data_IF_759393954554
#
_entry.id   IF_759393954554
#
_cell.length_a   1.000
_cell.length_b   1.000
_cell.length_c   1.000
_cell.angle_alpha   90.00
_cell.angle_beta   90.00
_cell.angle_gamma   90.00
#
_symmetry.space_group_name_H-M   'P 1'
#
loop_
_entity.id
_entity.type
_entity.pdbx_description
1 polymer ?
#
# COMPACT_ATOMS: atom_id res chain seq x y z
N UNK A 1 -3.23 51.47 33.08
CA UNK A 1 -3.92 49.86 32.63
C UNK A 1 -3.80 50.14 30.91
N UNK A 2 -2.75 49.27 30.11
CA UNK A 2 -1.54 48.99 30.47
C UNK A 2 -2.39 47.49 29.99
N UNK A 3 -2.16 47.19 28.72
CA UNK A 3 -2.87 46.01 27.89
C UNK A 3 -1.77 45.61 27.30
N UNK A 4 -0.95 44.59 27.54
CA UNK A 4 0.03 43.90 26.68
C UNK A 4 -0.10 43.49 25.11
N UNK A 5 0.43 43.88 24.19
CA UNK A 5 0.81 43.16 22.96
C UNK A 5 1.85 42.61 23.15
N UNK A 6 2.27 41.23 22.96
CA UNK A 6 3.38 40.49 22.60
C UNK A 6 3.88 40.44 21.29
N UNK A 7 4.93 40.70 20.83
CA UNK A 7 5.86 40.20 19.45
C UNK A 7 6.45 39.18 19.72
N UNK A 8 6.44 38.75 19.55
CA UNK A 8 7.54 37.70 19.43
C UNK A 8 8.61 37.58 17.77
N UNK A 9 9.81 37.76 18.49
CA UNK A 9 10.98 38.10 17.98
C UNK A 9 11.94 37.13 16.81
N UNK A 10 12.30 36.92 15.85
CA UNK A 10 13.22 36.49 14.90
C UNK A 10 14.66 36.70 15.63
N UNK A 11 15.24 35.36 15.77
CA UNK A 11 16.22 35.04 16.86
C UNK A 11 17.25 35.19 15.05
N UNK A 12 18.28 35.56 14.70
CA UNK A 12 18.62 35.08 13.52
C UNK A 12 20.20 34.91 14.62
N UNK A 13 21.30 33.81 14.35
CA UNK A 13 22.50 33.45 14.73
C UNK A 13 22.88 32.31 13.41
N UNK A 14 23.97 33.12 13.20
CA UNK A 14 25.29 32.88 12.41
C UNK A 14 25.93 32.52 13.38
N UNK A 15 26.71 31.50 13.25
CA UNK A 15 28.02 31.02 11.43
C UNK A 15 28.64 30.03 12.28
N UNK A 16 28.47 28.79 10.80
CA UNK A 16 30.19 28.81 10.15
C UNK A 16 29.75 27.94 8.67
N UNK A 17 30.87 28.87 8.15
CA UNK A 17 30.77 28.00 6.63
C UNK A 17 32.41 27.26 6.72
N UNK A 18 32.11 26.74 5.68
CA UNK A 18 33.06 25.63 4.47
C UNK A 18 32.49 25.61 3.33
N UNK A 19 33.18 25.59 2.11
CA UNK A 19 32.53 25.20 0.57
C UNK A 19 32.56 24.12 0.45
N UNK A 20 32.14 23.66 -1.36
CA UNK A 20 32.86 23.90 -2.26
C UNK A 20 32.21 22.59 -2.73
N UNK A 21 31.91 21.73 -4.28
CA UNK A 21 31.73 22.48 -5.22
C UNK A 21 30.74 21.92 -5.74
N UNK A 22 30.21 23.07 -6.94
CA UNK A 22 29.41 23.25 -7.98
C UNK A 22 30.07 22.20 -9.19
N UNK A 23 29.32 21.46 -9.72
CA UNK A 23 29.42 20.74 -11.01
C UNK A 23 28.76 20.68 -12.36
N UNK A 24 29.57 21.52 -13.03
CA UNK A 24 29.14 21.95 -14.41
C UNK A 24 28.28 20.80 -15.38
N UNK A 25 27.03 22.00 -15.84
CA UNK A 25 26.55 21.44 -17.01
C UNK A 25 27.29 21.05 -17.87
N UNK A 26 27.68 19.98 -18.38
CA UNK A 26 28.50 19.55 -19.69
C UNK A 26 26.89 20.05 -21.17
N UNK A 27 27.40 21.05 -21.60
CA UNK A 27 26.91 21.08 -22.99
C UNK A 27 27.36 20.26 -24.21
N UNK A 28 26.65 19.27 -24.78
CA UNK A 28 27.21 18.36 -25.95
C UNK A 28 26.29 18.86 -26.69
N UNK A 29 26.96 19.30 -27.92
CA UNK A 29 26.40 19.86 -29.17
C UNK A 29 26.48 18.54 -30.08
N UNK A 30 25.04 18.59 -31.01
CA UNK A 30 24.67 18.22 -31.62
C UNK A 30 25.74 17.86 -33.15
N UNK A 31 26.57 16.82 -33.65
CA UNK A 31 26.85 16.45 -35.30
C UNK A 31 26.66 15.61 -35.72
N UNK A 32 26.08 15.70 -36.80
CA UNK A 32 25.95 14.95 -37.94
C UNK A 32 26.77 14.74 -38.89
N UNK A 33 26.48 13.54 -39.79
CA UNK A 33 26.92 12.92 -40.92
C UNK A 33 28.46 12.29 -41.19
N UNK A 34 28.12 11.37 -41.94
CA UNK A 34 28.56 10.51 -42.64
C UNK A 34 29.72 9.52 -42.86
N UNK A 35 29.31 8.63 -44.18
CA UNK A 35 30.27 7.12 -44.46
C UNK A 35 31.15 7.55 -45.25
N UNK A 36 31.96 6.79 -45.44
CA UNK A 36 33.07 6.50 -46.82
C UNK A 36 34.56 6.33 -46.26
N UNK A 37 35.13 5.06 -45.98
CA UNK A 37 34.38 3.53 -46.92
C UNK A 37 35.85 4.09 -47.88
N UNK A 38 37.12 3.20 -47.70
CA UNK A 38 38.38 2.48 -48.94
C UNK A 38 39.39 1.80 -48.29
N UNK A 39 39.79 0.72 -48.40
CA UNK A 39 40.52 -0.09 -48.22
C UNK A 39 42.38 0.41 -48.72
N UNK A 40 43.47 -0.05 -47.98
CA UNK A 40 44.50 -0.30 -48.94
C UNK A 40 45.48 -1.44 -47.77
N UNK A 41 45.91 -2.74 -48.29
CA UNK A 41 46.32 -3.78 -47.66
C UNK A 41 47.96 -3.57 -48.04
N UNK A 42 49.16 -4.05 -47.09
CA UNK A 42 50.23 -4.86 -47.13
C UNK A 42 51.17 -4.80 -46.30
N UNK A 43 51.54 -5.88 -45.35
CA UNK A 43 52.43 -6.24 -45.79
C UNK A 43 53.77 -5.99 -46.18
N UNK A 44 55.22 -6.44 -45.13
CA UNK A 44 55.70 -7.20 -43.91
C UNK A 44 56.79 -6.94 -43.57
N UNK A 45 57.44 -7.81 -42.92
CA UNK A 45 59.00 -8.55 -41.63
C UNK A 45 59.33 -7.03 -41.04
N UNK A 46 60.55 -7.15 -40.30
CA UNK A 46 61.44 -8.43 -39.34
C UNK A 46 62.05 -7.30 -38.32
N UNK A 47 62.24 -8.53 -37.10
CA UNK A 47 62.61 -8.41 -36.24
C UNK A 47 64.41 -7.56 -36.16
N UNK A 48 65.18 -7.88 -34.86
CA UNK A 48 65.21 -7.19 -33.00
C UNK A 48 66.50 -6.76 -32.51
N UNK A 49 66.24 -6.01 -31.79
CA UNK A 49 67.40 -5.78 -31.06
C UNK A 49 67.31 -5.41 -29.65
N UNK A 50 67.96 -6.17 -29.40
CA UNK A 50 68.36 -6.52 -27.44
C UNK A 50 68.57 -5.18 -27.39
N UNK A 51 68.95 -4.57 -25.94
CA UNK A 51 69.87 -5.39 -24.76
C UNK A 51 69.00 -4.12 -23.38
N UNK A 52 68.81 -4.43 -22.45
CA UNK A 52 69.36 -4.34 -21.13
C UNK A 52 68.48 -4.68 -20.04
N UNK A 53 68.84 -5.64 -19.04
CA UNK A 53 68.33 -6.10 -18.10
C UNK A 53 68.74 -5.23 -16.92
N UNK A 54 67.63 -4.53 -16.80
CA UNK A 54 67.96 -4.20 -14.51
C UNK A 54 66.91 -4.96 -14.09
N UNK A 55 67.13 -6.26 -13.25
CA UNK A 55 66.26 -6.14 -12.50
C UNK A 55 65.74 -5.31 -10.91
N UNK A 56 64.92 -5.40 -11.30
CA UNK A 56 64.60 -4.66 -9.63
C UNK A 56 63.09 -5.64 -9.27
N UNK A 57 63.58 -6.78 -8.61
CA UNK A 57 62.28 -6.97 -7.52
C UNK A 57 61.88 -6.46 -6.76
N UNK A 58 60.42 -5.93 -6.55
CA UNK A 58 59.50 -5.95 -5.73
C UNK A 58 57.95 -5.87 -5.90
N UNK A 59 57.51 -6.81 -5.40
CA UNK A 59 55.81 -6.70 -4.80
C UNK A 59 54.93 -6.75 -6.07
N UNK A 60 54.24 -8.01 -6.19
CA UNK A 60 53.26 -8.11 -6.89
C UNK A 60 52.08 -7.61 -5.92
N UNK A 61 51.35 -6.93 -6.70
CA UNK A 61 49.69 -6.18 -5.94
C UNK A 61 49.14 -7.54 -6.38
N UNK A 62 48.24 -8.36 -5.68
CA UNK A 62 47.42 -9.16 -6.14
C UNK A 62 45.87 -8.02 -6.36
N UNK A 63 45.63 -8.17 -7.50
CA UNK A 63 44.66 -7.20 -8.13
C UNK A 63 43.53 -8.29 -7.41
N UNK A 64 42.84 -7.67 -6.47
CA UNK A 64 41.76 -8.28 -6.09
C UNK A 64 40.63 -8.60 -7.27
N UNK A 65 40.39 -9.56 -7.72
CA UNK A 65 39.44 -10.03 -8.73
C UNK A 65 37.94 -9.88 -8.32
N UNK A 66 37.04 -8.86 -9.06
CA UNK A 66 36.00 -8.51 -8.57
C UNK A 66 35.36 -9.49 -8.62
N UNK A 67 34.43 -10.03 -7.42
CA UNK A 67 33.40 -10.85 -7.09
C UNK A 67 32.13 -9.90 -7.86
N UNK A 68 31.95 -10.22 -9.34
CA UNK A 68 30.71 -10.24 -10.16
C UNK A 68 29.66 -11.20 -9.19
N UNK A 69 29.16 -11.17 -8.26
CA UNK A 69 27.89 -11.59 -7.60
C UNK A 69 26.64 -11.18 -8.24
N UNK A 70 26.70 -12.13 -9.75
CA UNK A 70 25.17 -11.64 -10.77
C UNK A 70 24.09 -12.79 -9.03
N UNK A 71 23.35 -12.26 -8.67
CA UNK A 71 22.07 -12.56 -8.68
C UNK A 71 21.59 -13.11 -9.28
N UNK A 72 21.57 -14.59 -9.82
CA UNK A 72 20.42 -15.36 -11.01
C UNK A 72 19.47 -15.47 -9.97
N UNK A 73 18.69 -14.69 -10.13
CA UNK A 73 17.48 -14.19 -9.61
C UNK A 73 16.53 -16.05 -10.51
N UNK A 74 16.48 -16.96 -10.51
CA UNK A 74 15.35 -18.19 -10.84
C UNK A 74 13.95 -17.97 -10.34
N UNK A 75 13.16 -17.28 -11.36
CA UNK A 75 11.73 -17.18 -11.17
C UNK A 75 10.90 -18.68 -10.52
N UNK A 76 10.05 -18.31 -9.55
CA UNK A 76 9.35 -19.57 -8.89
C UNK A 76 9.01 -20.26 -9.96
N UNK A 77 8.70 -21.58 -10.32
CA UNK A 77 7.12 -22.49 -11.26
C UNK A 77 6.20 -22.15 -11.56
N UNK A 78 5.48 -21.51 -12.59
CA UNK A 78 4.39 -21.40 -12.25
C UNK A 78 3.61 -22.30 -12.34
N UNK A 79 2.93 -22.45 -10.85
CA UNK A 79 1.63 -23.39 -10.37
C UNK A 79 0.73 -23.87 -11.66
N UNK A 80 1.03 -24.79 -11.87
CA UNK A 80 0.01 -25.61 -13.10
C UNK A 80 -1.63 -24.94 -12.58
N UNK A 81 -1.82 -24.60 -14.06
CA UNK A 81 -3.25 -23.75 -14.17
C UNK A 81 -4.38 -24.61 -14.51
N UNK A 82 -5.35 -25.36 -13.50
CA UNK A 82 -6.30 -26.04 -13.51
C UNK A 82 -7.81 -25.40 -13.64
N UNK A 83 -7.87 -24.02 -13.99
CA UNK A 83 -9.39 -23.41 -14.44
C UNK A 83 -10.11 -23.18 -13.23
N UNK A 84 -9.56 -23.92 -12.10
CA UNK A 84 -10.63 -23.88 -10.82
C UNK A 84 -10.33 -22.09 -9.80
N UNK A 85 -11.19 -21.81 -9.49
CA UNK A 85 -10.50 -20.84 -8.37
C UNK A 85 -9.04 -21.02 -7.24
N UNK A 86 -8.54 -20.32 -7.38
CA UNK A 86 -7.13 -20.35 -7.13
C UNK A 86 -7.40 -20.22 -5.40
N UNK A 87 -8.09 -19.77 -4.84
CA UNK A 87 -8.88 -19.99 -3.49
C UNK A 87 -10.19 -20.15 -3.68
N UNK A 88 -10.24 -20.74 -1.88
CA UNK A 88 -12.38 -21.78 -2.35
C UNK A 88 -12.92 -20.21 -1.23
N UNK A 89 -14.04 -20.21 -1.26
CA UNK A 89 -14.51 -19.54 -0.56
C UNK A 89 -14.68 -19.38 0.69
N UNK A 90 -14.72 -18.23 1.70
CA UNK A 90 -14.80 -17.85 3.34
C UNK A 90 -15.75 -18.27 3.75
N UNK A 91 -16.43 -19.17 4.45
CA UNK A 91 -17.60 -19.59 5.09
C UNK A 91 -17.88 -18.37 6.09
N UNK A 92 -18.54 -17.43 5.72
CA UNK A 92 -19.03 -16.81 6.64
C UNK A 92 -20.12 -16.59 7.67
N UNK A 93 -21.04 -18.12 7.39
CA UNK A 93 -21.92 -18.30 8.12
C UNK A 93 -20.92 -19.51 9.87
N UNK A 94 -20.37 -19.46 9.80
CA UNK A 94 -19.38 -19.87 10.96
C UNK A 94 -18.87 -18.89 11.77
N UNK A 95 -19.77 -17.83 11.66
CA UNK A 95 -19.12 -17.10 13.34
C UNK A 95 -20.04 -17.40 14.22
N UNK A 96 -19.28 -18.58 14.71
CA UNK A 96 -20.17 -18.83 16.07
C UNK A 96 -18.93 -18.36 16.71
N UNK A 97 -19.10 -17.15 17.85
CA UNK A 97 -20.07 -16.87 18.29
C UNK A 97 -18.99 -16.10 20.03
N UNK A 98 -17.94 -16.49 20.11
CA UNK A 98 -16.74 -16.19 20.81
C UNK A 98 -15.31 -16.33 20.41
N UNK A 99 -14.75 -15.18 20.96
CA UNK A 99 -13.32 -15.18 21.04
C UNK A 99 -12.51 -15.78 19.12
N UNK A 100 -12.43 -14.82 18.45
CA UNK A 100 -11.01 -15.20 17.68
C UNK A 100 -9.94 -14.58 18.53
N UNK A 101 -9.37 -14.83 19.46
CA UNK A 101 -8.29 -14.49 20.93
C UNK A 101 -7.92 -12.80 20.53
N UNK A 102 -7.72 -12.42 19.54
CA UNK A 102 -7.27 -10.84 18.88
C UNK A 102 -8.62 -10.15 19.38
N UNK A 103 -9.80 -10.84 19.13
CA UNK A 103 -11.37 -9.58 19.33
C UNK A 103 -11.35 -9.74 21.24
N UNK A 104 -11.05 -10.86 21.88
CA UNK A 104 -11.33 -10.78 23.09
C UNK A 104 -9.83 -10.36 23.96
N UNK A 105 -8.82 -10.26 23.25
CA UNK A 105 -6.86 -9.13 23.71
C UNK A 105 -7.78 -7.95 23.87
N UNK A 106 -7.35 -7.43 25.09
CA UNK A 106 -8.01 -5.95 25.16
C UNK A 106 -7.01 -5.36 24.77
N UNK A 107 -5.43 -5.86 24.42
CA UNK A 107 -4.17 -4.98 24.13
C UNK A 107 -3.91 -5.40 22.22
N UNK A 108 -5.01 -5.95 21.55
CA UNK A 108 -4.91 -6.01 20.72
C UNK A 108 -5.09 -4.56 19.85
N UNK A 109 -4.57 -4.41 18.82
CA UNK A 109 -4.55 -3.33 17.90
C UNK A 109 -5.10 -3.49 16.46
N UNK A 110 -6.12 -2.36 16.46
CA UNK A 110 -6.76 -2.64 15.09
C UNK A 110 -6.83 -0.99 14.47
N UNK A 111 -5.90 -0.72 12.88
CA UNK A 111 -5.92 -0.26 12.75
C UNK A 111 -6.78 0.20 11.02
N UNK A 112 -7.66 1.41 10.84
CA UNK A 112 -8.55 1.49 10.05
C UNK A 112 -8.16 2.71 9.75
N UNK A 113 -8.08 2.61 7.99
CA UNK A 113 -7.78 4.07 7.51
C UNK A 113 -8.85 4.64 6.70
N UNK A 114 -9.22 5.50 6.76
CA UNK A 114 -10.72 5.94 6.04
C UNK A 114 -11.61 5.85 6.92
N UNK A 115 -11.30 6.49 8.16
CA UNK A 115 -12.12 6.39 9.37
C UNK A 115 -13.38 7.75 9.14
N UNK A 116 -12.52 8.11 8.74
CA UNK A 116 -13.80 9.64 9.03
C UNK A 116 -15.09 9.62 8.83
N UNK A 117 -15.38 8.50 7.44
CA UNK A 117 -16.67 8.35 7.19
C UNK A 117 -16.93 7.18 6.02
N UNK A 118 -18.26 6.83 5.69
CA UNK A 118 -18.37 5.50 4.90
C UNK A 118 -18.25 4.04 5.84
N UNK A 119 -17.71 3.05 5.05
CA UNK A 119 -17.28 2.04 5.54
C UNK A 119 -16.18 2.17 6.81
N UNK A 120 -15.36 2.93 6.54
CA UNK A 120 -13.88 2.96 7.86
C UNK A 120 -14.68 3.27 9.18
N UNK A 121 -15.52 4.66 9.02
CA UNK A 121 -15.84 5.21 10.02
C UNK A 121 -17.11 4.06 11.04
N UNK A 122 -17.68 3.17 9.73
CA UNK A 122 -18.64 1.71 10.49
C UNK A 122 -17.90 0.81 11.09
N UNK A 123 -16.53 0.41 10.35
CA UNK A 123 -16.31 -0.35 10.86
C UNK A 123 -15.27 -0.25 11.99
N UNK A 124 -15.05 1.26 12.22
CA UNK A 124 -14.51 1.77 13.94
C UNK A 124 -15.55 1.55 14.82
N UNK A 125 -16.56 1.85 14.75
CA UNK A 125 -17.75 1.51 15.59
C UNK A 125 -18.16 -0.05 15.54
N UNK A 126 -18.37 -1.05 14.76
CA UNK A 126 -18.89 -2.28 14.84
C UNK A 126 -17.38 -2.75 15.63
N UNK A 127 -16.12 -2.58 15.62
CA UNK A 127 -15.33 -2.85 16.21
C UNK A 127 -15.16 -2.67 17.87
N UNK A 128 -15.17 -1.24 17.88
CA UNK A 128 -15.56 -1.07 19.39
C UNK A 128 -16.68 -1.44 20.37
N UNK A 129 -17.49 -2.34 19.34
CA UNK A 129 -19.00 -3.16 20.10
C UNK A 129 -18.44 -4.43 20.17
N UNK A 130 -17.92 -4.96 18.84
CA UNK A 130 -17.62 -6.67 18.93
C UNK A 130 -15.95 -7.07 19.09
N UNK A 131 -15.14 -6.15 19.30
CA UNK A 131 -13.84 -6.59 20.11
C UNK A 131 -13.40 -5.41 21.87
N UNK A 132 -12.43 -5.96 21.81
CA UNK A 132 -11.97 -5.68 23.87
C UNK A 132 -10.86 -4.51 23.11
N UNK A 133 -10.26 -4.77 22.08
CA UNK A 133 -8.85 -3.95 21.40
C UNK A 133 -8.91 -2.82 21.20
N UNK A 134 -7.61 -2.12 20.85
CA UNK A 134 -7.37 -0.37 20.76
C UNK A 134 -7.57 -0.49 19.24
N UNK A 135 -8.76 0.54 19.34
CA UNK A 135 -8.89 0.79 17.59
C UNK A 135 -8.29 2.40 17.45
N UNK A 136 -7.11 2.31 16.47
CA UNK A 136 -6.64 3.22 15.96
C UNK A 136 -7.68 3.92 14.31
N UNK A 137 -8.18 4.50 14.55
CA UNK A 137 -9.42 4.94 13.50
C UNK A 137 -8.17 6.34 12.95
N UNK A 138 -7.58 6.12 11.53
CA UNK A 138 -6.80 6.97 10.71
C UNK A 138 -7.45 7.55 9.46
N UNK A 139 -7.44 9.23 9.82
CA UNK A 139 -8.17 9.94 8.69
C UNK A 139 -7.32 11.29 8.21
N UNK A 140 -7.17 11.72 7.11
CA UNK A 140 -6.49 12.76 6.59
C UNK A 140 -6.58 13.70 7.78
N UNK A 141 -7.64 14.81 8.27
CA UNK A 141 -8.18 16.09 8.71
C UNK A 141 -8.99 15.45 9.93
N UNK A 142 -8.21 15.05 11.25
CA UNK A 142 -8.75 14.37 12.79
C UNK A 142 -9.45 15.84 13.02
N UNK A 143 -9.56 16.94 12.55
CA UNK A 143 -9.88 18.35 13.35
C UNK A 143 -11.34 18.13 12.63
N UNK A 144 -11.46 17.92 11.10
CA UNK A 144 -12.54 18.08 10.09
C UNK A 144 -13.06 16.57 10.43
N UNK A 145 -12.98 15.39 11.08
CA UNK A 145 -13.13 14.48 11.09
C UNK A 145 -15.04 14.39 11.72
N UNK A 146 -15.77 15.40 11.43
CA UNK A 146 -17.16 15.62 12.83
C UNK A 146 -18.34 14.20 12.95
N UNK A 147 -17.87 13.11 12.06
CA UNK A 147 -18.97 11.86 12.46
C UNK A 147 -17.98 11.08 13.47
N UNK A 148 -16.72 10.80 12.87
CA UNK A 148 -15.64 9.93 14.03
C UNK A 148 -15.38 10.89 15.32
N UNK A 149 -15.28 12.10 15.35
CA UNK A 149 -15.19 12.77 16.68
C UNK A 149 -16.37 12.70 17.46
N UNK A 150 -17.80 13.29 17.13
CA UNK A 150 -18.84 12.71 17.78
C UNK A 150 -18.98 11.11 18.03
N UNK A 151 -18.84 10.33 16.85
CA UNK A 151 -18.87 9.16 17.79
C UNK A 151 -17.81 8.49 18.88
N UNK A 152 -16.33 9.04 18.66
CA UNK A 152 -15.63 8.93 19.89
C UNK A 152 -15.56 9.59 20.87
N UNK A 153 -16.16 11.00 21.20
CA UNK A 153 -16.92 11.63 22.05
C UNK A 153 -17.99 10.67 23.04
N UNK A 154 -18.98 10.17 22.31
CA UNK A 154 -19.86 9.46 22.93
C UNK A 154 -19.36 7.92 22.95
N UNK A 155 -18.12 7.80 23.27
CA UNK A 155 -18.09 5.99 23.16
C UNK A 155 -18.30 5.72 24.78
N UNK A 156 -18.17 4.96 25.45
CA UNK A 156 -18.18 4.28 26.80
C UNK A 156 -17.10 4.02 26.87
N UNK A 157 -15.94 4.16 26.21
CA UNK A 157 -14.66 3.53 26.50
C UNK A 157 -13.85 4.15 25.57
N UNK A 158 -13.50 5.77 25.98
CA UNK A 158 -12.83 6.64 24.88
C UNK A 158 -11.46 6.50 24.96
N UNK A 159 -10.73 5.60 26.27
CA UNK A 159 -8.97 5.24 26.02
C UNK A 159 -8.70 4.04 25.04
N UNK A 160 -9.76 3.79 24.19
CA UNK A 160 -9.50 2.51 23.37
C UNK A 160 -9.92 2.87 22.20
N UNK A 161 -9.75 4.59 21.74
CA UNK A 161 -10.05 4.87 19.85
C UNK A 161 -9.25 5.75 20.08
N UNK A 162 -8.07 5.54 19.16
CA UNK A 162 -7.07 6.66 18.91
C UNK A 162 -7.54 7.27 17.54
N UNK A 163 -7.75 8.74 17.16
CA UNK A 163 -7.74 8.93 16.37
C UNK A 163 -6.51 9.62 15.72
N UNK A 164 -6.11 9.62 14.65
CA UNK A 164 -4.27 9.66 14.39
C UNK A 164 -4.42 10.15 12.27
N UNK A 165 -3.74 11.41 12.06
CA UNK A 165 -3.66 11.97 11.16
C UNK A 165 -3.31 10.80 10.62
N UNK A 166 -3.34 10.76 8.93
CA UNK A 166 -2.86 9.86 8.45
C UNK A 166 -3.08 10.17 6.47
N UNK A 167 -2.31 11.01 5.78
CA UNK A 167 -2.20 10.60 4.49
C UNK A 167 -1.61 9.78 3.39
N UNK A 168 -2.22 9.03 3.20
CA UNK A 168 -1.86 8.19 2.29
C UNK A 168 -1.10 8.50 0.94
N UNK A 169 -0.77 9.93 0.51
CA UNK A 169 -0.11 10.00 -0.40
C UNK A 169 1.11 10.80 0.07
N UNK A 170 1.55 11.27 1.69
CA UNK A 170 2.86 11.50 2.17
C UNK A 170 3.42 10.45 2.80
N UNK A 171 4.38 10.15 2.80
CA UNK A 171 5.26 9.24 3.08
C UNK A 171 5.62 9.56 4.73
N UNK A 172 6.12 10.86 4.73
CA UNK A 172 6.50 11.50 6.13
C UNK A 172 4.97 11.24 7.19
N UNK A 173 3.88 11.55 7.00
CA UNK A 173 2.50 10.91 7.52
C UNK A 173 2.46 9.33 8.07
N UNK A 174 2.96 8.49 6.95
CA UNK A 174 2.92 7.17 7.30
C UNK A 174 4.42 6.78 8.38
N UNK A 175 5.13 7.46 8.05
CA UNK A 175 6.61 7.20 8.86
C UNK A 175 5.99 7.84 10.35
N UNK A 176 5.24 8.92 10.73
CA UNK A 176 5.40 9.68 11.78
C UNK A 176 4.14 8.52 12.69
N UNK A 177 3.04 8.07 11.49
CA UNK A 177 2.26 7.07 12.42
C UNK A 177 2.90 5.37 12.70
N UNK A 178 3.53 4.66 11.80
CA UNK A 178 4.31 4.05 12.43
C UNK A 178 5.23 4.13 13.27
N UNK A 179 6.10 4.81 14.04
CA UNK A 179 6.22 5.40 15.15
C UNK A 179 5.66 5.62 15.98
N UNK A 180 4.62 6.04 15.85
CA UNK A 180 3.40 6.26 16.86
C UNK A 180 2.91 4.99 17.46
N UNK A 181 2.53 4.41 16.23
CA UNK A 181 2.34 2.99 16.90
C UNK A 181 3.34 2.26 17.69
N UNK A 182 4.36 2.50 17.23
CA UNK A 182 5.71 1.15 17.98
C UNK A 182 5.73 2.02 19.53
N UNK A 183 5.54 3.09 19.43
CA UNK A 183 5.55 3.87 21.13
C UNK A 183 4.55 3.56 22.13
N UNK A 184 3.75 3.51 21.18
CA UNK A 184 1.90 3.36 22.31
C UNK A 184 2.22 1.68 22.18
N UNK A 185 2.35 0.93 21.18
CA UNK A 185 1.63 -0.65 21.25
C UNK A 185 2.64 -1.09 21.10
N UNK A 186 3.63 -1.03 20.17
CA UNK A 186 4.62 -2.00 19.44
C UNK A 186 3.39 -3.15 18.68
N UNK A 187 1.99 -3.09 18.67
CA UNK A 187 1.23 -4.68 18.08
C UNK A 187 0.62 -3.53 16.58
N UNK A 188 0.10 -4.80 15.88
CA UNK A 188 -0.96 -4.21 15.16
C UNK A 188 -1.64 -5.72 14.67
N UNK A 189 -2.67 -6.17 14.71
CA UNK A 189 -3.53 -7.41 14.82
C UNK A 189 -4.39 -6.88 13.72
N UNK A 190 -4.85 -6.26 13.11
CA UNK A 190 -5.49 -5.92 12.27
C UNK A 190 -4.82 -4.73 11.49
N UNK A 191 -4.86 -4.53 9.96
CA UNK A 191 -4.74 -3.52 9.42
C UNK A 191 -6.12 -3.30 8.03
N UNK A 192 -6.97 -3.09 8.15
CA UNK A 192 -8.01 -2.14 7.54
C UNK A 192 -7.19 -1.24 6.81
N UNK A 193 -6.94 -1.76 5.33
CA UNK A 193 -6.94 -0.24 4.34
C UNK A 193 -8.26 -0.28 3.80
N UNK A 194 -8.84 1.28 4.48
CA UNK A 194 -10.13 0.88 4.05
C UNK A 194 -10.33 2.51 2.85
N UNK A 195 -9.32 3.43 3.60
CA UNK A 195 -9.10 4.65 2.66
C UNK A 195 -8.92 4.48 0.82
N UNK A 196 -9.71 4.95 -0.04
CA UNK A 196 -9.53 4.76 -0.98
C UNK A 196 -10.38 6.71 -2.12
N UNK A 197 -10.07 6.38 -3.49
CA UNK A 197 -10.69 7.43 -3.96
C UNK A 197 -10.60 6.71 -5.54
N UNK A 198 -12.01 7.25 -6.08
CA UNK A 198 -12.72 6.81 -6.84
C UNK A 198 -12.70 8.51 -8.33
N UNK A 199 -12.97 9.53 -7.77
CA UNK A 199 -13.36 10.92 -7.69
C UNK A 199 -15.29 11.02 -8.14
N UNK A 200 -15.37 11.99 -8.60
CA UNK A 200 -17.20 12.40 -8.92
C UNK A 200 -17.56 12.82 -10.02
N UNK A 201 -16.45 13.45 -11.01
CA UNK A 201 -16.82 13.75 -12.41
C UNK A 201 -17.21 14.93 -12.40
N UNK A 202 -17.52 15.54 -10.94
CA UNK A 202 -17.91 16.71 -10.79
C UNK A 202 -16.87 17.60 -9.88
N UNK A 203 -16.23 17.92 -8.73
CA UNK A 203 -15.45 18.35 -8.06
C UNK A 203 -13.83 17.89 -8.79
N UNK A 204 -13.74 16.51 -9.02
CA UNK A 204 -12.88 15.68 -9.39
C UNK A 204 -12.89 15.20 -10.54
N UNK A 205 -11.79 14.70 -11.38
CA UNK A 205 -12.02 13.78 -12.54
C UNK A 205 -12.28 12.42 -11.76
N UNK A 206 -13.40 11.98 -12.45
CA UNK A 206 -14.16 11.03 -12.33
C UNK A 206 -13.60 9.73 -13.12
N UNK A 207 -14.49 8.26 -12.38
CA UNK A 207 -13.81 7.37 -13.51
C UNK A 207 -13.87 7.48 -14.72
N UNK A 208 -12.80 7.18 -15.65
CA UNK A 208 -13.04 7.53 -17.24
C UNK A 208 -13.87 6.69 -17.89
N UNK A 209 -14.81 7.57 -18.85
CA UNK A 209 -15.74 6.86 -19.83
C UNK A 209 -15.26 6.13 -20.93
N UNK A 210 -14.10 6.66 -21.59
CA UNK A 210 -13.10 6.57 -22.57
C UNK A 210 -11.87 6.57 -22.50
N UNK A 211 -10.95 6.19 -22.81
CA UNK A 211 -9.49 6.91 -23.24
C UNK A 211 -8.84 8.18 -23.22
N UNK A 212 -9.98 8.82 -24.14
CA UNK A 212 -9.72 10.51 -24.34
C UNK A 212 -10.46 11.20 -23.00
N UNK A 213 -10.99 10.65 -21.83
CA UNK A 213 -11.13 10.83 -20.67
C UNK A 213 -9.63 10.74 -19.67
N UNK A 214 -8.72 10.02 -19.94
CA UNK A 214 -7.97 9.79 -18.93
C UNK A 214 -6.59 11.69 -18.60
N UNK A 215 -6.90 11.29 -17.49
CA UNK A 215 -6.40 12.49 -17.11
C UNK A 215 -5.10 12.02 -16.26
N UNK A 216 -3.82 12.48 -16.22
CA UNK A 216 -2.52 11.77 -15.72
C UNK A 216 -2.36 12.19 -14.70
N UNK A 217 -2.50 13.47 -14.10
CA UNK A 217 -2.59 13.83 -13.10
C UNK A 217 -3.56 13.13 -12.04
N UNK A 218 -4.73 12.94 -12.10
CA UNK A 218 -5.68 11.87 -11.34
C UNK A 218 -5.40 10.29 -11.52
N UNK A 219 -4.76 10.26 -12.80
CA UNK A 219 -4.31 8.49 -12.52
C UNK A 219 -3.14 8.20 -11.68
N UNK A 220 -2.36 9.43 -11.64
CA UNK A 220 -0.61 9.04 -10.79
C UNK A 220 -2.13 9.06 -8.80
N UNK A 221 -2.80 10.31 -9.26
CA UNK A 221 -3.17 10.42 -7.79
C UNK A 221 -3.91 8.74 -7.22
N UNK A 222 -5.05 8.49 -8.15
CA UNK A 222 -5.05 7.25 -7.67
C UNK A 222 -4.82 6.15 -7.54
N UNK A 223 -3.62 5.60 -8.05
CA UNK A 223 -2.82 4.86 -8.16
C UNK A 223 -2.05 4.82 -6.74
N UNK A 224 -1.37 6.77 -6.55
CA UNK A 224 -0.86 6.75 -4.84
C UNK A 224 -1.32 6.46 -3.76
N UNK A 225 -2.99 6.72 -4.39
CA UNK A 225 -3.54 6.48 -2.77
C UNK A 225 -4.51 4.97 -2.67
N UNK A 226 -4.61 4.09 -3.74
CA UNK A 226 -5.92 3.49 -3.68
C UNK A 226 -4.39 1.61 -3.97
N UNK A 227 -3.56 2.04 -4.13
CA UNK A 227 -2.21 0.63 -4.31
C UNK A 227 -1.06 1.32 -3.41
N UNK A 228 -0.41 2.78 -3.85
CA UNK A 228 0.81 2.61 -2.98
C UNK A 228 0.85 3.32 -1.64
N UNK A 229 0.13 3.88 -1.32
CA UNK A 229 -0.04 4.14 0.24
C UNK A 229 -0.67 2.66 0.98
N UNK A 230 -1.45 2.13 0.80
CA UNK A 230 -1.59 0.91 1.19
C UNK A 230 -0.28 -0.33 1.78
N UNK A 231 0.36 -0.42 0.09
CA UNK A 231 1.57 -1.06 0.53
C UNK A 231 2.73 -0.32 1.22
N UNK A 232 2.73 1.23 1.59
CA UNK A 232 3.57 1.21 2.42
C UNK A 232 3.58 1.74 3.37
N UNK A 233 2.03 1.97 3.59
CA UNK A 233 1.65 1.33 5.36
C UNK A 233 1.66 0.05 5.42
N UNK A 234 1.55 -0.74 4.67
CA UNK A 234 1.37 -2.39 5.14
C UNK A 234 2.48 -2.41 5.50
N UNK A 235 4.23 -1.80 4.71
CA UNK A 235 5.52 -1.72 4.79
C UNK A 235 6.07 -1.32 6.37
N UNK A 236 5.48 -0.16 6.77
CA UNK A 236 5.41 0.24 8.09
C UNK A 236 4.57 -0.35 9.18
N UNK A 237 4.13 -1.07 8.68
CA UNK A 237 3.35 -1.94 9.99
C UNK A 237 3.70 -3.16 10.11
N UNK A 238 4.11 -3.79 9.05
CA UNK A 238 4.41 -5.22 9.01
C UNK A 238 5.63 -5.70 10.15
N UNK A 239 6.71 -4.78 10.70
CA UNK A 239 7.77 -5.21 11.80
C UNK A 239 6.62 -5.41 13.48
N UNK A 240 5.50 -4.73 13.43
CA UNK A 240 5.03 -4.81 14.52
C UNK A 240 3.84 -5.53 14.39
N UNK A 241 3.39 -6.59 13.25
CA UNK A 241 2.73 -7.57 13.19
C UNK A 241 2.87 -8.70 14.41
N UNK A 242 1.91 -10.00 14.82
CA UNK A 242 2.26 -10.75 15.07
C UNK A 242 3.15 -12.12 14.44
N UNK A 243 4.30 -12.43 15.08
CA UNK A 243 5.24 -13.44 14.79
C UNK A 243 5.03 -14.95 15.25
N UNK A 244 4.58 -15.04 15.95
CA UNK A 244 4.27 -16.50 16.19
C UNK A 244 3.57 -17.42 16.26
N UNK A 245 3.72 -18.41 15.71
CA UNK A 245 2.67 -19.40 15.52
C UNK A 245 1.58 -19.86 16.00
N UNK A 246 1.48 -20.02 17.53
CA UNK A 246 0.93 -19.87 18.15
C UNK A 246 -0.31 -19.30 18.70
N UNK A 247 0.02 -17.95 18.22
CA UNK A 247 -0.95 -17.11 18.04
C UNK A 247 -2.35 -16.74 17.48
N UNK A 248 -3.40 -16.30 17.65
CA UNK A 248 -4.00 -15.41 16.09
C UNK A 248 -3.12 -14.62 15.56
N UNK A 249 -3.59 -14.99 14.01
CA UNK A 249 -2.62 -14.26 12.86
C UNK A 249 -2.96 -12.96 12.89
N UNK A 250 -2.03 -12.36 12.55
CA UNK A 250 -2.26 -10.79 11.82
C UNK A 250 -2.90 -10.84 10.71
N UNK A 251 -4.06 -9.81 10.19
CA UNK A 251 -4.51 -9.41 8.95
C UNK A 251 -4.06 -8.13 8.76
N UNK A 252 -3.91 -8.65 7.26
CA UNK A 252 -3.98 -6.86 6.40
C UNK A 252 -5.49 -6.98 5.80
N UNK A 253 -6.17 -6.32 5.67
CA UNK A 253 -7.60 -6.25 4.69
C UNK A 253 -7.34 -4.98 4.23
N UNK A 254 -7.30 -5.34 2.55
CA UNK A 254 -7.04 -4.48 1.65
C UNK A 254 -8.65 -4.50 1.16
N UNK A 255 -9.02 -2.87 0.90
CA UNK A 255 -10.30 -3.18 0.45
C UNK A 255 -10.33 -2.29 -1.32
N UNK A 256 -10.42 -3.53 -1.76
CA UNK A 256 -10.97 -3.27 -3.01
C UNK A 256 -11.41 -3.32 -4.26
N UNK A 257 -11.50 -4.34 -5.26
CA UNK A 257 -13.45 -3.64 -5.92
C UNK A 257 -13.20 -4.59 -7.11
N UNK A 258 -14.33 -5.34 -7.28
CA UNK A 258 -14.52 -6.27 -8.12
C UNK A 258 -14.38 -5.82 -10.11
N UNK A 259 -14.15 -4.39 -10.30
CA UNK A 259 -13.65 -3.50 -11.38
C UNK A 259 -11.99 -3.88 -11.36
N UNK A 260 -11.45 -4.19 -10.59
CA UNK A 260 -10.17 -4.62 -10.11
C UNK A 260 -9.83 -6.16 -10.61
N UNK A 261 -10.75 -6.91 -10.81
CA UNK A 261 -10.56 -7.99 -11.42
C UNK A 261 -10.30 -7.87 -13.00
N UNK A 262 -8.88 -8.37 -13.46
CA UNK A 262 -8.49 -8.67 -15.33
C UNK A 262 -9.95 -9.40 -15.47
N UNK A 263 -10.10 -10.46 -15.23
CA UNK A 263 -10.53 -11.94 -15.76
C UNK A 263 -12.19 -11.14 -15.72
N UNK A 264 -12.63 -10.73 -14.78
CA UNK A 264 -14.30 -9.91 -14.77
C UNK A 264 -14.13 -9.37 -15.86
N UNK A 265 -13.39 -8.34 -16.58
CA UNK A 265 -13.14 -7.07 -17.18
C UNK A 265 -13.82 -7.32 -18.79
N UNK A 266 -14.95 -7.78 -18.15
CA UNK A 266 -16.03 -7.34 -19.71
C UNK A 266 -16.55 -6.06 -20.40
N UNK A 267 -16.33 -4.84 -19.31
CA UNK A 267 -17.42 -3.52 -19.63
C UNK A 267 -15.84 -2.42 -20.06
N UNK A 268 -14.76 -3.22 -19.68
CA UNK A 268 -13.64 -1.87 -19.58
C UNK A 268 -13.79 -0.34 -19.02
N UNK A 269 -13.73 0.64 -19.61
CA UNK A 269 -13.57 1.91 -18.78
C UNK A 269 -12.84 2.37 -17.35
N UNK A 270 -12.75 3.14 -16.65
CA UNK A 270 -12.14 3.87 -15.61
C UNK A 270 -10.81 2.93 -15.31
N UNK A 271 -9.92 3.08 -16.20
CA UNK A 271 -9.15 2.72 -16.60
C UNK A 271 -8.14 3.04 -15.02
N UNK A 272 -7.81 3.71 -14.70
CA UNK A 272 -7.27 4.03 -13.19
C UNK A 272 -7.57 3.42 -12.26
N UNK A 273 -8.46 3.57 -11.86
CA UNK A 273 -9.31 3.19 -10.99
C UNK A 273 -9.07 1.22 -11.12
N UNK A 274 -9.67 0.64 -12.30
CA UNK A 274 -9.28 -0.44 -12.32
C UNK A 274 -7.48 -0.67 -12.06
N UNK A 275 -6.86 -0.59 -12.76
CA UNK A 275 -5.47 -0.18 -12.74
C UNK A 275 -4.86 -0.29 -11.79
N UNK A 276 -5.49 0.91 -10.53
CA UNK A 276 -4.90 0.80 -9.11
C UNK A 276 -5.75 -0.12 -8.42
N UNK A 277 -6.76 -1.13 -8.45
CA UNK A 277 -6.94 -1.78 -7.99
C UNK A 277 -6.68 -3.46 -8.19
N UNK A 278 -6.65 -3.54 -9.45
CA UNK A 278 -5.60 -4.46 -10.21
C UNK A 278 -4.36 -4.88 -9.38
N UNK A 279 -3.85 -3.28 -9.16
CA UNK A 279 -2.35 -3.57 -8.61
C UNK A 279 -2.44 -4.10 -7.26
N UNK A 280 -3.79 -3.51 -6.21
CA UNK A 280 -3.97 -3.65 -5.03
C UNK A 280 -4.20 -4.98 -5.19
N UNK A 281 -4.88 -5.83 -5.92
CA UNK A 281 -5.01 -7.02 -5.92
C UNK A 281 -3.53 -7.99 -6.22
N UNK A 282 -3.15 -7.46 -6.70
CA UNK A 282 -1.44 -8.07 -7.19
C UNK A 282 -0.47 -8.21 -5.76
N UNK A 283 -0.54 -6.56 -5.34
CA UNK A 283 0.20 -6.57 -3.65
C UNK A 283 -0.36 -7.44 -3.23
N UNK A 284 -1.28 -7.69 -2.86
CA UNK A 284 -2.03 -8.62 -1.66
C UNK A 284 -1.59 -10.28 -1.84
N UNK A 285 -1.62 -10.69 -3.16
CA UNK A 285 -1.05 -11.89 -3.69
C UNK A 285 0.53 -12.16 -3.38
N UNK A 286 1.03 -10.97 -3.42
CA UNK A 286 2.66 -10.80 -2.99
C UNK A 286 2.97 -10.53 -1.77
N UNK A 287 2.54 -9.50 -0.79
CA UNK A 287 2.40 -10.18 0.48
C UNK A 287 1.91 -11.19 1.36
N UNK A 288 1.05 -11.81 0.60
CA UNK A 288 0.30 -13.32 1.12
C UNK A 288 2.12 -14.21 1.35
N UNK A 289 2.43 -14.11 -0.05
CA UNK A 289 3.37 -15.19 0.39
C UNK A 289 4.59 -15.23 1.08
N UNK A 290 5.21 -13.38 0.87
CA UNK A 290 5.85 -12.59 1.72
C UNK A 290 5.71 -12.97 3.23
N UNK A 291 4.66 -12.28 3.35
CA UNK A 291 4.35 -12.45 5.10
C UNK A 291 3.76 -13.92 5.66
N UNK A 292 3.51 -14.84 5.17
CA UNK A 292 3.20 -15.96 5.61
C UNK A 292 3.48 -16.78 6.25
N UNK A 293 4.98 -16.79 6.30
CA UNK A 293 6.42 -16.83 7.00
C UNK A 293 6.29 -16.13 8.30
N UNK A 294 5.87 -15.09 8.10
CA UNK A 294 5.74 -14.60 9.63
C UNK A 294 4.76 -14.40 10.41
N UNK A 295 3.79 -15.19 9.74
CA UNK A 295 2.10 -15.47 10.57
C UNK A 295 1.32 -14.49 10.26
N UNK A 296 1.08 -13.67 9.07
CA UNK A 296 0.58 -12.46 8.76
C UNK A 296 -0.19 -13.07 7.64
N UNK A 297 -1.41 -12.86 7.83
CA UNK A 297 -2.52 -12.84 6.43
C UNK A 297 -2.79 -12.01 5.62
N UNK A 298 -3.21 -11.86 4.35
CA UNK A 298 -3.50 -10.61 3.65
C UNK A 298 -4.48 -10.89 2.57
N UNK A 299 -5.53 -10.29 2.92
CA UNK A 299 -6.78 -10.64 2.21
C UNK A 299 -7.56 -9.44 1.36
N UNK A 300 -7.84 -9.72 -0.12
CA UNK A 300 -8.45 -8.76 -0.96
C UNK A 300 -10.21 -8.52 -0.58
N UNK A 301 -10.59 -7.63 -0.44
CA UNK A 301 -12.04 -7.77 0.10
C UNK A 301 -12.56 -6.47 -0.92
N UNK A 302 -13.72 -7.15 -2.49
CA UNK A 302 -14.71 -6.35 -2.41
C UNK A 302 -16.09 -5.93 -1.48
N UNK A 303 -16.21 -4.68 -1.56
CA UNK A 303 -17.54 -4.47 -0.56
C UNK A 303 -18.77 -4.32 -1.26
N UNK A 304 -19.04 -5.41 -2.41
CA UNK A 304 -20.23 -4.79 -3.55
C UNK A 304 -20.52 -3.23 -3.63
N UNK A 305 -21.50 -2.55 -4.21
CA UNK A 305 -21.73 -1.83 -3.97
C UNK A 305 -22.19 -0.78 -2.49
N UNK A 306 -21.68 -0.06 -2.11
CA UNK A 306 -22.26 0.51 -0.98
C UNK A 306 -22.65 1.74 -0.52
N UNK A 307 -23.75 1.99 -0.55
CA UNK A 307 -24.52 3.57 -0.05
C UNK A 307 -23.62 4.25 0.52
N UNK A 308 -22.69 4.97 -0.09
CA UNK A 308 -21.48 6.26 0.15
C UNK A 308 -21.26 6.81 -0.49
N UNK A 309 -20.59 8.39 0.00
CA UNK A 309 -20.58 9.62 -1.07
C UNK A 309 -19.40 9.16 -2.35
N UNK A 310 -18.69 7.73 -1.90
CA UNK A 310 -17.85 7.22 -3.51
C UNK A 310 -18.43 7.09 -4.24
N UNK A 311 -19.48 5.95 -3.73
CA UNK A 311 -20.48 5.61 -4.90
C UNK A 311 -21.55 6.31 -5.35
N UNK A 312 -22.66 7.55 -4.61
CA UNK A 312 -23.25 8.17 -4.70
C UNK A 312 -23.40 8.48 -6.17
N UNK A 313 -22.36 8.88 -6.42
CA UNK A 313 -22.25 9.60 -8.21
C UNK A 313 -22.79 8.73 -9.35
N UNK A 314 -22.78 7.47 -8.93
CA UNK A 314 -22.42 5.99 -9.75
C UNK A 314 -23.42 4.98 -9.52
N UNK A 315 -24.43 5.13 -8.50
CA UNK A 315 -25.29 4.26 -8.57
C UNK A 315 -26.78 4.14 -9.20
N UNK A 316 -26.79 5.04 -10.32
CA UNK A 316 -27.94 5.07 -11.36
C UNK A 316 -28.42 4.23 -11.73
N UNK A 317 -27.46 3.24 -12.47
CA UNK A 317 -28.05 1.77 -12.75
C UNK A 317 -27.58 0.88 -11.79
N UNK A 318 -27.39 1.14 -10.54
CA UNK A 318 -27.25 -0.48 -9.25
C UNK A 318 -29.06 -0.65 -9.07
N UNK A 319 -29.45 -1.95 -9.53
CA UNK A 319 -30.30 -2.58 -8.90
C UNK A 319 -30.47 -1.89 -7.26
N UNK A 320 -31.96 -1.46 -7.13
CA UNK A 320 -32.07 -1.65 -5.28
C UNK A 320 -31.33 -2.56 -4.54
N UNK A 321 -31.70 -4.24 -4.73
CA UNK A 321 -31.33 -5.29 -4.00
C UNK A 321 -29.47 -4.72 -4.46
N UNK A 322 -29.34 -4.79 -4.98
CA UNK A 322 -27.21 -4.85 -5.16
C UNK A 322 -26.55 -2.85 -4.31
N UNK A 323 -27.69 -2.53 -3.72
CA UNK A 323 -27.22 -1.24 -3.35
C UNK A 323 -27.16 -1.54 -1.43
N UNK A 324 -26.05 -1.82 -1.08
CA UNK A 324 -25.79 -2.44 0.57
C UNK A 324 -25.71 -1.17 1.11
N UNK A 325 -26.28 -1.23 2.43
CA UNK A 325 -26.12 -0.13 3.38
C UNK A 325 -25.02 -0.60 4.18
N UNK A 326 -24.57 0.17 4.58
CA UNK A 326 -22.72 0.56 5.40
C UNK A 326 -22.60 -0.08 6.49
N UNK A 327 -23.67 -0.47 7.34
CA UNK A 327 -23.44 -1.58 8.46
C UNK A 327 -23.39 -2.49 7.48
N UNK A 328 -24.29 -3.39 6.78
CA UNK A 328 -23.91 -4.44 6.47
C UNK A 328 -22.64 -4.46 5.80
N UNK A 329 -22.11 -3.94 5.25
CA UNK A 329 -21.14 -4.00 4.09
C UNK A 329 -19.95 -3.96 5.32
N UNK A 330 -19.85 -3.15 6.34
CA UNK A 330 -18.72 -3.50 7.44
C UNK A 330 -18.73 -4.49 8.35
N UNK A 331 -20.20 -5.03 8.70
CA UNK A 331 -20.19 -6.36 9.34
C UNK A 331 -20.08 -7.54 8.66
N UNK A 332 -19.94 -7.51 6.85
CA UNK A 332 -19.25 -8.90 6.29
C UNK A 332 -17.79 -8.38 5.91
N UNK A 333 -17.05 -7.21 5.95
CA UNK A 333 -15.34 -7.06 6.46
C UNK A 333 -15.22 -7.82 7.05
N UNK A 334 -15.43 -7.55 8.49
CA UNK A 334 -14.80 -8.08 9.55
C UNK A 334 -15.41 -9.59 10.07
N UNK A 335 -16.54 -9.92 9.56
CA UNK A 335 -16.73 -11.30 9.08
C UNK A 335 -15.55 -12.29 8.42
N UNK A 336 -15.65 -11.45 7.00
CA UNK A 336 -14.33 -12.28 6.24
C UNK A 336 -12.82 -12.30 7.00
N UNK A 337 -12.34 -11.27 7.54
CA UNK A 337 -11.30 -11.12 8.73
C UNK A 337 -11.61 -12.31 9.58
N UNK A 338 -12.26 -12.42 10.05
CA UNK A 338 -12.70 -13.13 11.38
C UNK A 338 -13.01 -14.73 10.99
N UNK A 339 -13.56 -15.21 9.77
CA UNK A 339 -13.21 -16.36 9.23
C UNK A 339 -12.44 -17.03 8.31
N UNK A 340 -11.42 -15.69 8.13
CA UNK A 340 -10.41 -16.66 7.13
C UNK A 340 -9.52 -17.66 7.94
N UNK A 341 -8.70 -18.25 6.85
CA UNK A 341 -8.13 -19.44 7.49
C UNK A 341 -6.11 -19.40 6.60
N UNK A 342 -5.47 -20.05 7.07
CA UNK A 342 -4.44 -20.16 6.10
C UNK A 342 -4.48 -20.36 4.24
N UNK A 343 -5.98 -21.24 4.31
CA UNK A 343 -6.33 -21.51 2.58
C UNK A 343 -7.05 -19.91 1.85
N UNK A 344 -6.96 -19.19 2.39
CA UNK A 344 -7.65 -17.85 2.05
C UNK A 344 -6.72 -16.74 1.73
N UNK A 345 -5.44 -16.89 2.42
CA UNK A 345 -4.40 -15.75 2.69
C UNK A 345 -4.19 -15.39 1.32
N UNK A 346 -3.77 -14.06 0.94
CA UNK A 346 -3.62 -13.84 -0.40
C UNK A 346 -5.34 -14.14 -1.67
N UNK A 347 -5.91 -14.17 -0.95
CA UNK A 347 -7.01 -14.52 -2.26
C UNK A 347 -7.89 -12.69 -2.06
N UNK A 348 -8.90 -12.78 -3.19
CA UNK A 348 -9.64 -11.42 -3.28
C UNK A 348 -11.18 -12.37 -3.70
N UNK A 349 -12.15 -11.48 -2.78
CA UNK A 349 -13.34 -11.79 -2.61
C UNK A 349 -14.43 -10.85 -2.47
N UNK A 350 -15.30 -11.36 -2.45
CA UNK A 350 -16.99 -10.34 -3.01
C UNK A 350 -17.18 -10.64 -1.40
N UNK A 351 -18.19 -9.51 -0.94
CA UNK A 351 -18.48 -9.42 0.59
C UNK A 351 -19.67 -10.29 0.95
N UNK A 352 -19.66 -11.76 0.44
CA UNK A 352 -20.60 -12.70 0.72
C UNK A 352 -19.37 -13.50 0.77
N UNK A 353 -18.06 -13.40 0.99
CA UNK A 353 -17.30 -14.78 0.92
C UNK A 353 -17.14 -15.36 -0.11
N UNK A 354 -17.55 -15.51 -1.23
CA UNK A 354 -17.10 -15.79 -2.96
C UNK A 354 -16.01 -15.32 -3.14
N UNK A 355 -14.91 -16.12 -3.52
CA UNK A 355 -13.64 -15.94 -4.21
C UNK A 355 -13.91 -15.86 -5.40
N UNK A 356 -13.17 -14.15 -6.02
CA UNK A 356 -13.12 -13.78 -7.06
C UNK A 356 -12.53 -13.98 -7.66
N UNK A 357 -11.51 -14.06 -9.23
CA UNK A 357 -11.23 -13.95 -10.17
C UNK A 357 -9.97 -13.43 -9.89
N UNK A 358 -9.00 -12.66 -10.25
CA UNK A 358 -7.59 -11.71 -10.03
C UNK A 358 -8.11 -11.04 -11.39
#
# INVERSE_FOLDING_TARGET
MKVPKMRYALAMSQLNLFPIPTVHAFHVSKTSYSCGGSSLRQHHHTTPISTLRTKVMRKSFHTASTLNARSTFEPPTPPSFNGQAVFPDINMKQVSSCSIARNQDPNSVFVVTGASRGIGLQIVKDLMERSKGIIVACCRSPNDAEQLNDFASLSKNPDRILIHALDLENQDTINEFATTLKERYNRVDVLFNVAGILGDGQSTPGPERSLRGMDREWAMKSFQVNYLGPMFLTQACAPMMRKKKDEPKSVICNLSARVGSISDNGLGGWISYRASKSALNQGTKTLALELKRQGTYTIALHPGTTDTDLSKPFQKNVREDRLFPVDFTAERMIDAVDCMDDSHTGGFYDWNGTALPY
#
